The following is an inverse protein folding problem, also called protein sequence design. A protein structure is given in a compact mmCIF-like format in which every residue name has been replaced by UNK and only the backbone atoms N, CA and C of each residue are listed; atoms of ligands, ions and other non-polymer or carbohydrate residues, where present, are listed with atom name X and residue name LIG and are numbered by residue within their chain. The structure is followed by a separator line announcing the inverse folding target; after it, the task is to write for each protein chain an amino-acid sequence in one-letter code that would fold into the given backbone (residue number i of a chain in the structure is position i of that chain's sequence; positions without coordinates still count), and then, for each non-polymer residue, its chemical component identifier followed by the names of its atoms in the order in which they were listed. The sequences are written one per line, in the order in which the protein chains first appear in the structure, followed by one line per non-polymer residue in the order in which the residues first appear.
data_IF_568700168142
#
_entry.id   IF_568700168142
#
_cell.length_a   1.000
_cell.length_b   1.000
_cell.length_c   1.000
_cell.angle_alpha   90.00
_cell.angle_beta   90.00
_cell.angle_gamma   90.00
#
_symmetry.space_group_name_H-M   'P 1'
#
loop_
_entity.id
_entity.type
_entity.pdbx_description
1 polymer ?
#
# COMPACT_ATOMS: atom_id res chain seq x y z
N UNK A 1 -15.28 -16.45 9.73
CA UNK A 1 -15.70 -17.88 9.02
C UNK A 1 -14.57 -18.07 8.46
N UNK A 2 -13.55 -19.35 8.57
CA UNK A 2 -12.78 -19.90 7.71
C UNK A 2 -13.08 -20.72 6.69
N UNK A 3 -12.09 -20.04 5.62
CA UNK A 3 -12.19 -20.45 4.05
C UNK A 3 -11.58 -21.55 4.39
N UNK A 4 -12.73 -22.71 3.65
CA UNK A 4 -11.77 -24.05 3.15
C UNK A 4 -11.39 -23.93 2.02
N UNK A 5 -9.92 -24.08 2.35
CA UNK A 5 -8.79 -24.18 1.17
C UNK A 5 -8.80 -25.06 -0.25
N UNK A 6 -9.57 -26.21 0.04
CA UNK A 6 -10.29 -27.22 -0.49
C UNK A 6 -11.10 -26.41 -1.51
N UNK A 7 -11.79 -25.77 -1.06
CA UNK A 7 -13.06 -25.37 -1.68
C UNK A 7 -12.76 -23.79 -2.50
N UNK A 8 -12.04 -23.62 -1.93
CA UNK A 8 -11.17 -22.07 -2.60
C UNK A 8 -10.60 -22.61 -3.78
N UNK A 9 -10.09 -23.53 -3.52
CA UNK A 9 -9.52 -24.13 -4.71
C UNK A 9 -10.18 -25.05 -6.03
N UNK A 10 -11.22 -25.65 -5.61
CA UNK A 10 -12.27 -25.79 -6.67
C UNK A 10 -13.05 -25.14 -7.24
N UNK A 11 -13.23 -23.30 -6.61
CA UNK A 11 -13.79 -22.35 -7.12
C UNK A 11 -12.78 -21.59 -8.64
N UNK A 12 -11.60 -21.59 -7.84
CA UNK A 12 -10.34 -21.00 -8.80
C UNK A 12 -10.08 -21.83 -9.41
N UNK A 13 -10.28 -23.57 -9.55
CA UNK A 13 -10.45 -24.07 -11.20
C UNK A 13 -11.80 -25.03 -11.58
N UNK A 14 -12.92 -24.28 -11.77
CA UNK A 14 -13.93 -23.97 -12.18
C UNK A 14 -13.97 -23.73 -13.73
N UNK A 15 -12.75 -22.93 -14.55
CA UNK A 15 -12.41 -23.07 -15.22
C UNK A 15 -11.34 -23.64 -16.18
N UNK A 16 -10.97 -24.80 -15.10
CA UNK A 16 -9.60 -26.25 -15.21
C UNK A 16 -10.34 -27.50 -15.95
N UNK A 17 -10.31 -27.44 -17.17
CA UNK A 17 -10.63 -28.78 -17.15
C UNK A 17 -10.55 -30.48 -16.62
N UNK A 18 -8.77 -29.73 -16.34
CA UNK A 18 -8.25 -31.12 -15.67
C UNK A 18 -7.23 -30.60 -14.76
N UNK A 19 -7.28 -31.34 -13.60
CA UNK A 19 -6.26 -30.54 -12.32
C UNK A 19 -4.49 -31.46 -12.93
N UNK A 20 -3.82 -30.64 -13.48
CA UNK A 20 -2.64 -31.39 -13.83
C UNK A 20 -2.20 -30.65 -12.72
N UNK A 21 -1.33 -32.69 -12.59
CA UNK A 21 -0.34 -32.92 -11.18
C UNK A 21 0.95 -32.96 -12.13
N UNK A 22 1.50 -31.73 -11.63
CA UNK A 22 2.94 -31.95 -11.96
C UNK A 22 4.15 -32.61 -11.15
N UNK A 23 4.84 -33.41 -11.96
CA UNK A 23 5.70 -34.26 -11.33
C UNK A 23 7.13 -34.25 -11.75
N UNK A 24 7.58 -33.18 -11.36
CA UNK A 24 9.10 -32.76 -11.68
C UNK A 24 9.93 -33.20 -10.93
N UNK A 25 11.47 -33.14 -11.19
CA UNK A 25 12.14 -33.44 -10.30
C UNK A 25 12.73 -31.49 -9.74
N UNK A 26 13.32 -32.00 -8.44
CA UNK A 26 13.70 -30.66 -7.99
C UNK A 26 15.14 -30.70 -8.19
N UNK A 27 15.50 -29.53 -8.84
CA UNK A 27 17.07 -29.10 -8.98
C UNK A 27 17.81 -28.73 -7.65
N UNK A 28 16.80 -28.71 -6.64
CA UNK A 28 18.01 -27.90 -5.72
C UNK A 28 17.77 -28.87 -4.36
N UNK A 29 18.46 -29.06 -3.17
CA UNK A 29 18.16 -30.33 -1.71
C UNK A 29 17.18 -29.08 -1.12
N UNK A 30 15.86 -29.83 -0.71
CA UNK A 30 14.93 -28.76 0.20
C UNK A 30 16.27 -28.32 1.82
N UNK A 31 15.97 -27.15 2.29
CA UNK A 31 16.26 -26.38 3.53
C UNK A 31 15.83 -27.42 4.62
N UNK A 32 16.92 -27.31 5.85
CA UNK A 32 16.76 -27.42 6.94
C UNK A 32 16.44 -26.64 8.05
N UNK A 33 15.60 -26.31 9.15
CA UNK A 33 15.19 -25.43 10.16
C UNK A 33 16.20 -25.78 11.09
N UNK A 34 17.28 -24.33 11.64
CA UNK A 34 18.09 -24.30 12.37
C UNK A 34 18.09 -22.71 13.45
N UNK A 35 18.17 -22.61 14.51
CA UNK A 35 18.43 -21.42 15.09
C UNK A 35 20.05 -21.27 14.82
N UNK A 36 20.05 -19.98 14.78
CA UNK A 36 21.60 -19.65 14.35
C UNK A 36 21.80 -18.85 14.67
N UNK A 37 23.34 -18.04 16.15
CA UNK A 37 23.83 -16.99 16.21
C UNK A 37 23.76 -16.23 15.41
N UNK A 38 23.18 -15.17 15.64
CA UNK A 38 23.28 -13.65 14.86
C UNK A 38 24.53 -13.24 14.51
N UNK A 39 25.63 -13.64 15.48
CA UNK A 39 26.75 -12.81 15.33
C UNK A 39 27.34 -14.10 13.70
N UNK A 40 27.19 -15.44 13.30
CA UNK A 40 27.15 -16.35 12.35
C UNK A 40 27.33 -16.32 11.16
N UNK A 41 25.57 -15.13 11.08
CA UNK A 41 25.19 -14.89 9.93
C UNK A 41 26.23 -13.23 8.91
N UNK A 42 26.35 -14.13 7.79
CA UNK A 42 27.27 -13.01 7.10
C UNK A 42 26.53 -12.24 6.08
N UNK A 43 27.11 -11.27 5.37
CA UNK A 43 26.45 -11.09 3.90
C UNK A 43 27.21 -10.58 2.89
N UNK A 44 27.19 -11.08 1.73
CA UNK A 44 28.17 -10.99 0.82
C UNK A 44 27.24 -10.30 -0.47
N UNK A 45 28.29 -9.38 -0.08
CA UNK A 45 27.66 -8.01 -1.20
C UNK A 45 28.86 -7.84 -2.74
N UNK A 46 28.77 -9.08 -3.00
CA UNK A 46 28.89 -9.15 -4.72
C UNK A 46 27.48 -9.84 -5.59
N UNK A 47 26.31 -9.96 -4.49
CA UNK A 47 25.33 -10.26 -5.26
C UNK A 47 24.24 -9.81 -4.17
N UNK A 48 24.49 -9.11 -3.11
CA UNK A 48 23.37 -8.62 -1.83
C UNK A 48 23.27 -7.26 -2.32
N UNK A 49 22.27 -6.71 -1.86
CA UNK A 49 22.11 -4.72 -2.61
C UNK A 49 23.16 -3.96 -1.25
N UNK A 50 23.78 -3.30 -1.88
CA UNK A 50 24.92 -2.76 -1.24
C UNK A 50 24.26 -1.29 -0.30
N UNK A 51 22.95 -1.31 -1.13
CA UNK A 51 22.36 0.15 -0.52
C UNK A 51 21.76 -0.35 0.86
N UNK A 52 21.79 -0.12 2.02
CA UNK A 52 21.18 -0.54 2.88
C UNK A 52 20.28 0.79 3.21
N UNK A 53 19.14 0.34 3.54
CA UNK A 53 17.59 0.86 4.21
C UNK A 53 18.03 1.39 5.39
N UNK A 54 18.99 2.02 6.38
CA UNK A 54 18.62 1.87 7.74
C UNK A 54 17.62 2.73 8.14
N UNK A 55 16.61 3.22 7.67
CA UNK A 55 15.43 3.65 8.71
C UNK A 55 14.93 2.43 8.59
N UNK A 56 14.33 1.51 7.74
CA UNK A 56 13.74 0.02 7.60
C UNK A 56 14.69 -0.56 8.89
N UNK A 57 16.21 -0.89 8.89
CA UNK A 57 16.50 -1.76 9.99
C UNK A 57 16.03 -0.71 11.16
N UNK A 58 16.09 0.38 11.84
CA UNK A 58 15.57 1.78 12.55
C UNK A 58 14.46 0.82 13.14
N UNK A 59 13.28 0.65 12.42
CA UNK A 59 12.09 0.43 12.32
C UNK A 59 12.00 -1.44 12.91
N UNK A 60 12.96 -1.28 12.22
CA UNK A 60 12.37 -3.27 12.08
C UNK A 60 13.00 -3.59 14.17
N UNK A 61 14.25 -2.87 14.55
CA UNK A 61 14.53 -2.70 15.32
C UNK A 61 13.89 -2.49 16.91
N UNK A 62 12.83 -1.29 16.45
CA UNK A 62 12.33 -0.73 17.76
C UNK A 62 10.91 -1.73 17.84
N UNK A 63 9.87 -2.11 16.51
CA UNK A 63 9.11 -2.89 16.01
C UNK A 63 9.41 -4.54 16.08
N UNK A 64 10.36 -5.11 16.75
CA UNK A 64 10.63 -6.34 16.92
C UNK A 64 9.48 -7.39 16.99
N UNK A 65 9.16 -7.76 15.82
CA UNK A 65 8.43 -9.33 16.11
C UNK A 65 8.11 -10.67 15.35
N UNK A 66 8.46 -11.72 16.29
CA UNK A 66 8.72 -12.65 15.64
C UNK A 66 8.15 -13.54 14.51
N UNK A 67 6.87 -13.00 14.64
CA UNK A 67 5.93 -13.28 13.05
C UNK A 67 6.44 -12.56 12.12
N UNK A 68 6.80 -11.47 12.42
CA UNK A 68 7.51 -10.30 11.68
C UNK A 68 8.68 -10.58 11.08
N UNK A 69 9.66 -11.13 11.82
CA UNK A 69 10.87 -11.68 11.63
C UNK A 69 10.29 -12.82 10.70
N UNK A 70 10.05 -13.84 10.76
CA UNK A 70 9.41 -15.06 10.04
C UNK A 70 10.99 -15.84 10.18
N UNK A 71 11.28 -16.86 8.72
CA UNK A 71 12.48 -17.28 8.89
C UNK A 71 13.62 -16.58 8.11
N UNK A 72 14.52 -16.82 8.50
CA UNK A 72 15.74 -15.50 6.98
C UNK A 72 16.12 -17.38 6.63
N UNK A 73 16.14 -16.71 5.53
CA UNK A 73 17.07 -18.08 4.30
C UNK A 73 18.41 -17.56 3.96
N UNK A 74 19.11 -17.97 4.88
CA UNK A 74 20.92 -18.87 4.70
C UNK A 74 21.25 -20.03 4.33
N UNK A 75 22.90 -19.65 3.29
CA UNK A 75 23.34 -20.59 2.45
C UNK A 75 24.40 -20.79 3.33
N UNK A 76 24.55 -22.16 3.67
CA UNK A 76 25.66 -22.98 4.49
C UNK A 76 26.60 -23.22 3.45
N UNK A 77 28.00 -22.45 3.34
CA UNK A 77 29.23 -23.14 2.65
C UNK A 77 30.06 -24.00 3.06
N UNK A 78 30.64 -25.20 2.44
CA UNK A 78 31.40 -25.77 2.53
C UNK A 78 32.23 -25.86 3.17
N UNK A 79 33.14 -24.79 3.90
CA UNK A 79 33.55 -24.33 4.76
C UNK A 79 32.48 -24.14 6.36
N UNK A 80 31.62 -24.42 6.50
CA UNK A 80 30.33 -24.46 7.15
C UNK A 80 30.27 -22.96 7.26
N UNK A 81 30.31 -21.41 7.01
CA UNK A 81 30.05 -20.40 7.43
C UNK A 81 28.43 -20.29 6.74
N UNK A 82 27.97 -19.57 7.27
CA UNK A 82 26.36 -19.11 6.79
C UNK A 82 26.32 -17.70 6.32
N UNK A 83 25.74 -17.81 5.19
CA UNK A 83 25.68 -16.09 4.44
C UNK A 83 24.28 -16.39 4.24
N UNK A 84 23.57 -15.10 4.70
CA UNK A 84 22.24 -14.32 4.56
C UNK A 84 22.11 -14.32 2.89
N UNK A 85 20.85 -15.14 2.41
CA UNK A 85 20.32 -14.45 0.61
C UNK A 85 19.04 -13.97 0.91
N UNK A 86 18.19 -14.19 2.11
CA UNK A 86 16.99 -12.97 2.28
C UNK A 86 16.74 -13.29 3.65
N UNK A 87 16.35 -11.99 3.91
CA UNK A 87 16.15 -11.39 5.29
C UNK A 87 17.68 -10.06 5.94
N UNK A 88 18.57 -9.70 5.37
CA UNK A 88 19.48 -9.39 5.49
C UNK A 88 19.15 -8.17 6.58
N UNK A 89 18.10 -7.28 6.53
CA UNK A 89 17.35 -6.08 7.42
C UNK A 89 17.08 -6.96 8.67
N UNK A 90 16.64 -7.97 8.53
CA UNK A 90 15.97 -8.62 10.01
C UNK A 90 17.45 -8.80 10.47
N UNK A 91 18.26 -9.37 10.00
CA UNK A 91 19.66 -9.69 10.52
C UNK A 91 20.47 -8.75 11.33
N UNK A 92 20.03 -7.35 10.37
CA UNK A 92 21.32 -6.24 10.73
C UNK A 92 20.34 -5.40 11.85
N UNK A 93 19.16 -5.69 11.80
CA UNK A 93 17.86 -5.35 12.84
C UNK A 93 18.29 -6.01 14.60
N UNK A 94 18.07 -7.68 14.22
CA UNK A 94 18.47 -8.61 15.41
C UNK A 94 19.85 -8.12 15.92
N UNK A 95 20.80 -7.45 15.07
CA UNK A 95 22.45 -7.05 16.01
C UNK A 95 22.44 -6.53 16.81
N UNK A 96 21.46 -5.28 16.74
CA UNK A 96 21.03 -4.44 17.27
C UNK A 96 20.17 -4.04 18.92
N UNK A 97 19.89 -5.25 19.33
CA UNK A 97 18.93 -6.00 20.17
C UNK A 97 20.27 -6.76 20.73
N UNK A 98 19.76 -6.96 22.12
CA UNK A 98 20.65 -7.54 23.43
C UNK A 98 19.92 -8.56 23.92
N UNK A 99 18.41 -8.51 23.26
CA UNK A 99 17.62 -9.47 23.83
C UNK A 99 17.45 -10.90 22.90
N UNK A 100 18.54 -10.42 21.82
CA UNK A 100 17.96 -11.54 20.68
C UNK A 100 19.11 -12.28 20.38
N UNK A 101 19.55 -13.43 21.03
CA UNK A 101 20.94 -14.12 20.85
C UNK A 101 20.84 -15.19 18.95
N UNK A 102 19.59 -15.65 18.69
CA UNK A 102 19.87 -17.03 17.71
C UNK A 102 18.82 -16.23 17.03
N UNK A 103 18.62 -16.62 15.48
CA UNK A 103 17.87 -16.56 14.49
C UNK A 103 16.89 -17.70 14.49
N UNK A 104 15.58 -17.86 13.62
CA UNK A 104 15.22 -18.68 13.35
C UNK A 104 15.77 -18.76 11.78
N UNK A 105 15.79 -20.26 11.45
CA UNK A 105 17.01 -20.05 10.29
C UNK A 105 16.52 -20.73 9.12
N UNK A 106 15.82 -20.61 7.64
CA UNK A 106 16.03 -21.94 6.99
C UNK A 106 17.48 -22.09 6.07
N UNK A 107 17.86 -23.35 6.44
CA UNK A 107 19.15 -23.19 5.84
C UNK A 107 19.52 -24.09 4.37
N UNK A 108 20.26 -23.88 3.76
CA UNK A 108 20.35 -24.57 1.94
C UNK A 108 21.62 -24.48 2.40
N UNK A 109 22.54 -25.74 2.01
CA UNK A 109 23.38 -25.95 1.64
C UNK A 109 24.19 -25.98 -0.04
N UNK A 110 25.07 -24.67 -0.42
CA UNK A 110 25.52 -24.65 -1.17
C UNK A 110 26.83 -24.79 -1.67
N UNK A 111 26.85 -24.61 -2.71
CA UNK A 111 28.29 -25.02 -3.57
C UNK A 111 29.04 -24.22 -4.12
N UNK A 112 28.12 -22.99 -4.39
CA UNK A 112 28.35 -22.18 -5.29
C UNK A 112 27.51 -20.63 -4.73
N UNK A 113 28.84 -19.78 -5.36
CA UNK A 113 27.57 -18.29 -5.09
C UNK A 113 26.59 -18.15 -6.20
N UNK A 114 26.71 -18.94 -7.37
CA UNK A 114 26.13 -18.52 -8.25
C UNK A 114 24.49 -19.41 -7.75
N UNK A 115 24.32 -20.49 -7.06
CA UNK A 115 23.77 -20.90 -6.44
C UNK A 115 22.23 -20.06 -4.83
N UNK A 116 23.62 -19.20 -4.59
CA UNK A 116 22.76 -18.25 -3.65
C UNK A 116 22.59 -17.27 -3.97
N UNK A 117 23.09 -16.34 -5.35
CA UNK A 117 22.48 -15.52 -5.88
C UNK A 117 21.42 -15.74 -6.77
N UNK A 118 20.74 -17.07 -7.28
CA UNK A 118 19.77 -17.94 -7.74
C UNK A 118 17.94 -17.51 -6.35
N UNK A 119 19.42 -18.44 -5.18
CA UNK A 119 18.36 -18.28 -4.22
C UNK A 119 17.88 -17.13 -3.61
N UNK A 120 18.33 -16.57 -4.05
CA UNK A 120 18.26 -14.99 -3.64
C UNK A 120 17.51 -14.06 -4.56
N UNK A 121 17.09 -14.18 -5.67
CA UNK A 121 16.07 -13.83 -7.05
C UNK A 121 15.42 -14.70 -6.78
N UNK A 122 15.14 -15.79 -6.83
CA UNK A 122 14.01 -16.38 -6.31
C UNK A 122 13.07 -15.94 -4.98
N UNK A 123 13.49 -15.69 -4.16
CA UNK A 123 13.29 -15.46 -2.41
C UNK A 123 12.25 -13.86 -2.69
N UNK A 124 12.96 -12.98 -4.01
CA UNK A 124 12.72 -12.04 -3.74
C UNK A 124 11.94 -11.62 -4.91
N UNK A 125 11.63 -12.40 -5.92
CA UNK A 125 11.29 -11.96 -7.09
C UNK A 125 9.57 -12.25 -7.48
N UNK A 126 9.11 -13.50 -6.42
CA UNK A 126 7.93 -13.60 -6.46
C UNK A 126 6.95 -13.59 -5.00
N UNK A 127 7.75 -12.61 -4.31
CA UNK A 127 7.20 -11.90 -3.44
C UNK A 127 6.37 -10.41 -3.63
N UNK A 128 4.92 -10.98 -4.01
CA UNK A 128 4.30 -9.37 -4.34
C UNK A 128 3.96 -8.68 -2.75
N UNK A 129 4.04 -7.79 -3.17
CA UNK A 129 3.61 -6.61 -1.80
C UNK A 129 2.06 -6.93 -1.24
N UNK A 130 1.97 -7.18 -0.22
CA UNK A 130 0.34 -7.31 0.49
C UNK A 130 -0.14 -5.53 -0.04
N UNK A 131 -1.50 -5.70 -0.72
CA UNK A 131 -1.94 -5.13 -1.14
C UNK A 131 -2.27 -4.24 0.03
N UNK A 132 -2.72 -2.73 -0.67
CA UNK A 132 -3.37 -1.63 0.81
C UNK A 132 -4.75 -2.00 1.39
N UNK A 133 -5.55 -2.90 0.47
CA UNK A 133 -6.98 -3.21 0.65
C UNK A 133 -6.56 -4.83 2.12
N UNK A 134 -5.65 -5.50 1.38
CA UNK A 134 -5.58 -6.18 2.40
C UNK A 134 -4.62 -5.94 4.13
N UNK A 135 -4.22 -5.16 3.53
CA UNK A 135 -3.29 -3.97 4.96
C UNK A 135 -4.71 -3.57 5.99
N UNK A 136 -5.70 -3.30 5.06
CA UNK A 136 -6.74 -2.35 5.75
C UNK A 136 -7.33 -3.57 6.49
N UNK A 137 -7.68 -4.26 5.49
CA UNK A 137 -8.41 -5.34 6.41
C UNK A 137 -8.02 -5.71 7.63
N UNK A 138 -6.95 -6.16 7.82
CA UNK A 138 -6.07 -6.80 8.70
C UNK A 138 -6.02 -5.42 9.59
N UNK A 139 -5.77 -4.12 9.73
CA UNK A 139 -5.65 -3.05 10.38
C UNK A 139 -7.27 -2.70 11.21
N UNK A 140 -7.93 -3.41 10.71
CA UNK A 140 -9.48 -2.70 10.90
C UNK A 140 -9.57 -3.82 11.97
N UNK A 141 -9.07 -5.61 12.11
CA UNK A 141 -9.46 -6.70 12.75
C UNK A 141 -8.71 -6.14 13.94
N UNK A 142 -7.10 -5.92 13.70
CA UNK A 142 -6.31 -5.35 14.77
C UNK A 142 -7.12 -4.05 15.67
N UNK A 143 -7.62 -3.60 15.23
CA UNK A 143 -8.57 -2.39 16.29
C UNK A 143 -7.64 -1.31 15.84
N UNK A 144 -6.80 -1.01 14.55
CA UNK A 144 -6.31 0.24 15.05
C UNK A 144 -7.00 1.24 14.53
N UNK A 145 -6.91 2.69 15.22
CA UNK A 145 -8.00 3.25 15.69
C UNK A 145 -8.46 4.25 14.62
N UNK A 146 -7.31 4.67 13.41
CA UNK A 146 -7.59 5.09 11.91
C UNK A 146 -8.81 4.16 11.05
N UNK A 147 -8.23 2.67 10.83
CA UNK A 147 -8.69 1.83 9.94
C UNK A 147 -9.71 1.83 10.63
N UNK A 148 -10.10 1.64 11.77
CA UNK A 148 -11.64 0.73 12.12
C UNK A 148 -12.90 2.28 11.68
N UNK A 149 -12.21 3.80 12.25
CA UNK A 149 -12.81 5.10 12.06
C UNK A 149 -13.35 5.43 10.05
N UNK A 150 -12.50 4.86 9.30
CA UNK A 150 -12.26 4.78 7.81
C UNK A 150 -13.39 3.80 7.47
N UNK A 151 -13.42 2.91 8.03
CA UNK A 151 -14.40 1.61 8.46
C UNK A 151 -15.75 1.91 8.37
N UNK A 152 -15.77 2.82 9.32
CA UNK A 152 -17.42 2.92 9.67
C UNK A 152 -17.71 4.08 8.60
N UNK A 153 -16.90 5.16 8.09
CA UNK A 153 -17.19 5.87 7.31
C UNK A 153 -17.64 4.97 5.65
N UNK A 154 -16.91 4.21 5.62
CA UNK A 154 -17.03 3.37 4.48
C UNK A 154 -18.78 2.54 4.55
N UNK A 155 -18.97 1.49 5.45
CA UNK A 155 -19.79 1.30 6.08
C UNK A 155 -21.41 2.48 5.87
N UNK A 156 -21.16 2.87 7.10
CA UNK A 156 -22.24 4.14 6.40
C UNK A 156 -22.73 4.88 5.34
N UNK A 157 -21.49 4.95 4.34
CA UNK A 157 -21.80 5.68 2.85
C UNK A 157 -22.07 4.29 1.74
N UNK A 158 -21.79 3.04 2.42
CA UNK A 158 -22.20 1.77 1.64
C UNK A 158 -21.49 1.85 0.49
N UNK A 159 -19.81 1.71 0.81
CA UNK A 159 -18.98 1.83 -0.02
C UNK A 159 -17.92 1.01 -0.21
N UNK A 160 -17.78 0.35 -1.32
CA UNK A 160 -17.46 -1.02 -1.38
C UNK A 160 -15.51 -0.40 -1.88
N UNK A 161 -14.76 -1.33 -1.55
CA UNK A 161 -12.89 -1.41 -1.35
C UNK A 161 -12.68 -2.22 -2.66
N UNK A 162 -11.97 -1.73 -3.99
CA UNK A 162 -12.15 -2.80 -4.54
C UNK A 162 -10.88 -2.17 -5.21
N UNK A 163 -9.54 -3.36 -5.96
CA UNK A 163 -8.84 -2.88 -6.79
C UNK A 163 -8.83 -2.83 -8.33
N UNK A 164 -9.83 -2.53 -8.84
CA UNK A 164 -10.03 -2.16 -9.91
C UNK A 164 -11.55 -2.27 -10.10
N UNK A 165 -12.29 -0.58 -9.43
CA UNK A 165 -13.45 -0.18 -9.21
C UNK A 165 -13.62 0.20 -10.96
N UNK A 166 -15.15 -0.52 -10.86
CA UNK A 166 -16.08 -0.67 -12.41
C UNK A 166 -17.56 0.48 -12.12
N UNK A 167 -17.84 0.50 -10.88
CA UNK A 167 -19.44 0.76 -10.49
C UNK A 167 -19.21 1.70 -9.20
N UNK A 168 -20.19 2.77 -9.68
CA UNK A 168 -20.29 4.09 -8.58
C UNK A 168 -20.12 2.95 -6.93
N UNK A 169 -20.02 4.06 -6.53
CA UNK A 169 -19.64 3.55 -4.85
C UNK A 169 -18.26 2.56 -4.57
N UNK A 170 -17.87 2.20 -5.35
CA UNK A 170 -16.46 1.79 -5.53
C UNK A 170 -15.29 2.29 -5.24
N UNK A 171 -14.36 2.16 -4.42
CA UNK A 171 -13.04 2.71 -4.02
C UNK A 171 -11.96 2.16 -4.20
N UNK A 172 -11.06 2.65 -5.31
CA UNK A 172 -9.73 1.90 -4.62
C UNK A 172 -8.63 2.39 -3.93
N UNK A 173 -9.07 3.95 -3.42
CA UNK A 173 -7.71 4.57 -2.60
C UNK A 173 -7.22 4.49 -1.27
N UNK A 174 -7.68 2.92 -1.18
CA UNK A 174 -7.69 2.93 0.97
C UNK A 174 -6.61 3.58 1.23
N UNK A 175 -5.46 3.66 0.83
CA UNK A 175 -4.18 4.04 1.62
C UNK A 175 -4.18 5.76 1.69
N UNK A 176 -4.69 6.19 0.31
CA UNK A 176 -5.04 7.81 0.15
C UNK A 176 -5.86 8.39 1.77
N UNK A 177 -7.00 7.11 1.90
CA UNK A 177 -8.47 7.36 2.57
C UNK A 177 -7.85 7.45 4.02
N UNK A 178 -7.39 6.92 4.39
CA UNK A 178 -6.74 6.22 5.75
C UNK A 178 -5.56 7.56 5.79
N UNK A 179 -4.93 8.22 5.20
CA UNK A 179 -3.97 9.30 5.26
C UNK A 179 -4.96 10.36 5.45
N UNK A 180 -6.29 10.34 4.83
CA UNK A 180 -7.18 11.55 4.82
C UNK A 180 -7.74 11.41 6.40
N UNK A 181 -8.50 10.81 6.68
CA UNK A 181 -9.31 10.45 8.07
C UNK A 181 -7.93 10.56 9.31
N UNK A 182 -7.12 10.41 8.75
CA UNK A 182 -5.84 10.52 10.16
C UNK A 182 -5.67 11.96 10.06
N UNK A 183 -5.19 13.04 9.14
CA UNK A 183 -5.31 14.43 8.94
C UNK A 183 -6.65 15.16 9.66
N UNK A 184 -7.78 15.12 9.29
CA UNK A 184 -9.30 15.33 9.50
C UNK A 184 -10.11 14.55 8.97
N UNK A 185 -11.01 13.93 9.96
CA UNK A 185 -12.06 12.50 9.64
C UNK A 185 -13.43 13.79 9.03
N UNK A 186 -13.91 14.65 9.19
CA UNK A 186 -15.09 15.41 9.85
C UNK A 186 -14.59 15.71 7.87
N UNK A 187 -13.60 16.33 7.66
CA UNK A 187 -13.14 16.56 6.16
C UNK A 187 -13.21 15.72 5.04
N UNK A 188 -12.40 14.54 5.81
CA UNK A 188 -12.54 13.35 4.86
C UNK A 188 -14.18 12.72 4.51
N UNK A 189 -14.74 12.99 5.61
CA UNK A 189 -16.67 12.28 5.38
C UNK A 189 -17.30 12.82 4.31
N UNK A 190 -17.05 14.84 4.62
CA UNK A 190 -17.71 15.65 3.78
C UNK A 190 -16.98 15.24 2.69
N UNK A 191 -15.87 14.68 1.89
CA UNK A 191 -15.22 15.33 1.02
C UNK A 191 -15.53 13.61 0.00
N UNK A 192 -15.94 12.58 0.52
CA UNK A 192 -16.26 11.58 0.28
C UNK A 192 -17.67 11.63 -0.24
N UNK A 193 -18.76 12.26 0.80
CA UNK A 193 -20.12 12.30 0.72
C UNK A 193 -19.98 13.42 -1.03
N UNK A 194 -19.46 14.28 -0.95
CA UNK A 194 -19.79 15.12 -2.36
C UNK A 194 -19.03 14.44 -3.59
N UNK A 195 -17.50 13.74 -3.00
CA UNK A 195 -17.52 13.01 -3.86
C UNK A 195 -18.60 12.23 -4.76
N UNK A 196 -19.07 11.03 -3.86
CA UNK A 196 -20.12 10.68 -4.10
C UNK A 196 -21.62 11.00 -4.89
N UNK A 197 -21.28 12.04 -4.14
CA UNK A 197 -23.02 12.73 -5.31
C UNK A 197 -22.50 13.04 -6.40
N UNK A 198 -21.35 13.70 -6.92
CA UNK A 198 -20.41 13.95 -7.79
C UNK A 198 -20.05 13.21 -9.09
N UNK A 199 -19.44 11.81 -8.74
CA UNK A 199 -19.89 10.90 -9.33
C UNK A 199 -20.89 9.48 -8.76
N UNK A 200 -21.59 9.52 -9.15
CA UNK A 200 -23.31 9.21 -8.57
C UNK A 200 -23.30 7.78 -9.83
N UNK A 201 -22.94 7.94 -10.92
CA UNK A 201 -23.00 6.96 -11.96
C UNK A 201 -21.55 5.91 -12.31
N UNK A 202 -20.41 6.80 -11.73
CA UNK A 202 -19.35 6.09 -11.66
C UNK A 202 -18.59 5.92 -10.27
N UNK A 203 -17.24 4.64 -10.31
CA UNK A 203 -15.88 5.26 -9.05
C UNK A 203 -15.64 6.46 -8.64
N UNK A 204 -15.32 6.55 -7.33
CA UNK A 204 -15.09 7.87 -7.08
C UNK A 204 -13.40 8.13 -7.82
N UNK A 205 -13.03 8.95 -8.32
CA UNK A 205 -11.44 8.79 -8.28
C UNK A 205 -10.80 9.70 -7.48
N UNK A 206 -9.46 9.02 -6.63
CA UNK A 206 -8.64 9.37 -6.06
C UNK A 206 -8.37 11.16 -5.80
N UNK A 207 -8.32 11.51 -7.21
CA UNK A 207 -7.81 13.44 -7.29
C UNK A 207 -8.89 14.08 -6.78
N UNK A 208 -10.62 13.70 -7.12
CA UNK A 208 -11.69 14.71 -7.17
C UNK A 208 -11.87 14.42 -5.29
N UNK A 209 -11.37 13.40 -4.43
CA UNK A 209 -11.51 12.99 -3.09
C UNK A 209 -10.58 14.07 -2.70
N UNK A 210 -9.38 13.85 -2.80
CA UNK A 210 -8.18 14.26 -2.46
C UNK A 210 -8.03 15.88 -2.26
N UNK A 211 -8.67 16.69 -3.87
CA UNK A 211 -8.79 18.17 -3.69
C UNK A 211 -10.21 18.67 -3.04
N UNK A 212 -11.54 17.74 -2.83
CA UNK A 212 -12.45 17.70 -2.08
C UNK A 212 -12.06 18.12 -0.58
N UNK A 213 -11.05 16.95 -0.15
CA UNK A 213 -10.62 17.24 0.86
C UNK A 213 -9.56 18.57 1.53
N UNK A 214 -8.97 18.99 0.00
CA UNK A 214 -7.91 19.78 0.71
C UNK A 214 -8.76 21.59 0.89
N UNK A 215 -10.02 21.54 -0.29
CA UNK A 215 -10.65 22.14 0.25
C UNK A 215 -11.12 22.66 1.23
N UNK A 216 -12.20 21.37 1.68
CA UNK A 216 -13.01 21.82 3.35
C UNK A 216 -12.04 21.98 4.45
N UNK A 217 -10.53 21.19 4.12
CA UNK A 217 -9.60 21.29 4.96
C UNK A 217 -9.16 22.93 5.33
N UNK A 218 -9.42 23.75 4.26
CA UNK A 218 -8.63 24.81 3.89
C UNK A 218 -9.57 26.63 4.24
N UNK A 219 -10.75 25.64 3.07
CA UNK A 219 -11.93 26.71 3.12
C UNK A 219 -13.22 26.76 4.08
N UNK A 220 -13.33 25.95 4.59
CA UNK A 220 -14.41 25.53 5.37
C UNK A 220 -15.89 25.12 5.01
N UNK A 221 -15.90 24.69 3.11
CA UNK A 221 -17.10 24.88 2.33
C UNK A 221 -18.61 23.89 2.93
N UNK A 222 -18.25 23.33 3.78
CA UNK A 222 -19.32 22.18 4.47
C UNK A 222 -20.21 23.33 4.63
N UNK A 223 -21.81 22.83 3.88
CA UNK A 223 -22.85 23.80 4.18
C UNK A 223 -22.78 25.04 3.53
N UNK A 224 -21.81 25.53 2.63
CA UNK A 224 -22.10 26.24 1.92
C UNK A 224 -23.01 25.84 0.39
N UNK A 225 -24.44 26.40 0.12
CA UNK A 225 -24.94 25.70 -0.73
C UNK A 225 -24.47 26.24 -2.45
N UNK A 226 -24.11 27.25 -2.10
CA UNK A 226 -23.51 27.94 -3.13
C UNK A 226 -22.23 26.72 -4.22
N UNK A 227 -21.87 26.50 -3.25
CA UNK A 227 -20.24 25.64 -3.58
C UNK A 227 -21.05 24.35 -3.62
N UNK A 228 -22.03 23.73 -2.99
CA UNK A 228 -22.58 22.43 -3.44
C UNK A 228 -22.89 22.67 -4.38
N UNK A 229 -23.75 23.50 -4.94
CA UNK A 229 -24.67 23.52 -6.20
C UNK A 229 -23.88 23.68 -7.12
N UNK A 230 -22.65 25.12 -7.08
CA UNK A 230 -21.89 24.41 -8.07
C UNK A 230 -21.12 23.55 -8.29
N UNK A 231 -20.70 22.41 -7.65
CA UNK A 231 -19.88 20.90 -7.97
C UNK A 231 -20.85 20.23 -8.31
N UNK A 232 -22.40 20.14 -7.99
CA UNK A 232 -23.32 19.06 -8.51
C UNK A 232 -23.74 19.48 -9.79
N UNK A 233 -23.37 20.71 -10.49
CA UNK A 233 -23.83 20.94 -12.02
C UNK A 233 -22.04 21.06 -12.71
N UNK A 234 -20.98 20.63 -11.58
CA UNK A 234 -19.79 20.89 -13.02
C UNK A 234 -19.40 18.99 -13.41
N UNK A 235 -19.49 18.87 -14.55
CA UNK A 235 -18.36 17.28 -15.20
C UNK A 235 -17.45 17.16 -14.57
N UNK A 236 -17.61 16.04 -13.49
CA UNK A 236 -16.30 15.39 -13.31
C UNK A 236 -14.98 14.45 -14.02
N UNK A 237 -15.17 14.62 -15.32
CA UNK A 237 -14.63 15.24 -16.31
C UNK A 237 -13.56 16.23 -16.93
N UNK A 238 -14.20 16.96 -16.56
CA UNK A 238 -14.04 18.38 -16.84
C UNK A 238 -12.98 19.20 -15.47
N UNK A 239 -13.64 18.51 -14.05
CA UNK A 239 -12.98 18.71 -12.82
C UNK A 239 -11.48 17.85 -13.34
N UNK A 240 -11.31 17.01 -13.75
CA UNK A 240 -10.30 15.63 -13.63
C UNK A 240 -8.98 16.54 -15.00
N UNK A 241 -9.46 16.91 -15.74
CA UNK A 241 -8.53 17.47 -16.99
C UNK A 241 -8.13 18.94 -16.51
N UNK A 242 -9.03 19.60 -15.54
CA UNK A 242 -8.41 20.84 -14.90
C UNK A 242 -7.03 20.02 -13.82
N UNK A 243 -7.56 19.40 -13.01
CA UNK A 243 -6.40 19.11 -12.04
C UNK A 243 -5.02 18.33 -12.99
N UNK A 244 -5.30 18.20 -13.93
CA UNK A 244 -4.46 17.19 -15.30
C UNK A 244 -3.47 17.96 -15.46
N UNK A 245 -4.44 19.38 -15.62
CA UNK A 245 -3.54 20.60 -16.29
C UNK A 245 -2.61 21.41 -15.03
N UNK A 246 -3.15 21.83 -13.84
CA UNK A 246 -2.00 22.41 -12.86
C UNK A 246 -1.46 21.03 -12.65
N UNK A 247 -1.04 19.86 -12.47
CA UNK A 247 -0.48 18.87 -12.04
C UNK A 247 0.50 18.77 -13.12
N UNK A 248 0.57 19.28 -14.24
CA UNK A 248 1.36 19.06 -15.75
C UNK A 248 2.22 20.78 -15.30
N UNK A 249 1.66 22.02 -15.38
CA UNK A 249 2.06 23.04 -14.81
C UNK A 249 2.95 22.81 -13.40
N UNK A 250 2.38 22.25 -12.30
CA UNK A 250 3.57 22.27 -11.27
C UNK A 250 4.13 21.37 -11.09
N UNK A 251 4.66 20.57 -12.35
CA UNK A 251 5.52 19.51 -11.86
C UNK A 251 5.30 18.27 -11.16
N UNK A 252 3.91 18.39 -10.11
CA UNK A 252 3.39 17.44 -8.90
C UNK A 252 1.93 17.43 -8.96
N UNK A 253 1.65 16.39 -8.16
CA UNK A 253 0.22 16.16 -7.59
C UNK A 253 0.50 16.14 -6.54
N UNK A 254 -0.89 16.70 -5.83
CA UNK A 254 -0.78 16.38 -4.32
C UNK A 254 -2.35 17.42 -3.97
N UNK A 255 -2.78 17.11 -3.07
CA UNK A 255 -3.96 17.71 -2.14
C UNK A 255 -4.40 19.40 -3.05
N UNK A 256 -3.43 19.95 -2.81
CA UNK A 256 -3.73 21.25 -3.12
C UNK A 256 -3.92 21.39 -4.46
N UNK A 257 -3.59 20.94 -5.58
CA UNK A 257 -3.23 20.93 -6.96
C UNK A 257 -4.35 20.08 -7.30
N UNK A 258 -5.18 19.10 -6.82
CA UNK A 258 -6.25 18.98 -6.50
C UNK A 258 -7.12 19.75 -6.42
N UNK A 259 -7.13 20.50 -5.33
CA UNK A 259 -8.31 21.16 -5.08
C UNK A 259 -8.02 22.83 -5.45
N UNK A 260 -7.12 23.18 -6.53
CA UNK A 260 -6.88 24.20 -7.12
C UNK A 260 -7.49 23.86 -8.53
N UNK A 261 -7.38 23.18 -9.23
CA UNK A 261 -8.21 22.46 -10.31
C UNK A 261 -9.60 21.83 -10.35
N UNK A 262 -10.00 21.81 -9.35
CA UNK A 262 -11.69 21.76 -8.77
C UNK A 262 -12.35 23.43 -9.02
N UNK A 263 -11.21 24.10 -7.69
CA UNK A 263 -11.75 25.37 -7.89
C UNK A 263 -12.05 26.27 -9.19
N UNK A 264 -10.86 25.82 -10.00
CA UNK A 264 -11.09 26.54 -11.43
C UNK A 264 -12.06 26.33 -12.03
N UNK A 265 -12.58 25.30 -12.02
CA UNK A 265 -13.91 25.08 -12.92
C UNK A 265 -14.83 25.32 -12.27
N UNK A 266 -15.08 25.62 -10.69
CA UNK A 266 -16.03 25.86 -10.12
C UNK A 266 -16.57 27.27 -10.01
N UNK A 267 -14.90 28.22 -10.12
CA UNK A 267 -14.89 29.83 -10.46
C UNK A 267 -15.45 30.12 -11.60
N UNK A 268 -15.21 29.29 -13.10
CA UNK A 268 -15.47 29.82 -13.81
C UNK A 268 -16.78 30.93 -14.67
N UNK A 269 -16.59 32.20 -14.75
CA UNK A 269 -17.80 33.17 -15.05
C UNK A 269 -18.33 33.03 -13.68
N UNK A 270 -17.93 33.61 -12.16
CA UNK A 270 -18.58 33.66 -11.39
C UNK A 270 -17.69 35.04 -10.54
N UNK A 271 -18.68 35.83 -10.47
CA UNK A 271 -17.84 37.32 -9.75
C UNK A 271 -17.70 37.09 -8.44
N UNK A 272 -18.48 36.05 -7.60
CA UNK A 272 -17.93 35.80 -6.22
C UNK A 272 -17.53 34.54 -6.30
N UNK A 273 -15.82 34.29 -6.09
CA UNK A 273 -14.96 32.99 -6.24
C UNK A 273 -15.24 31.95 -4.73
N UNK A 274 -15.04 31.00 -5.00
CA UNK A 274 -14.64 30.24 -3.73
C UNK A 274 -13.28 30.01 -3.67
N UNK A 275 -12.44 30.26 -2.36
CA UNK A 275 -11.34 30.33 -2.06
C UNK A 275 -10.68 31.59 -2.97
N UNK A 276 -9.07 31.62 -2.67
CA UNK A 276 -8.14 32.14 -3.47
C UNK A 276 -7.65 31.84 -4.46
N UNK A 277 -8.18 32.31 -5.78
CA UNK A 277 -7.78 31.60 -6.77
C UNK A 277 -6.44 32.00 -7.32
N UNK A 278 -5.95 30.88 -7.46
CA UNK A 278 -4.34 30.94 -7.84
C UNK A 278 -4.47 31.36 -9.26
N UNK A 279 -3.67 32.55 -9.67
CA UNK A 279 -3.15 33.00 -11.39
C UNK A 279 -2.33 31.61 -11.53
N UNK A 280 -2.99 31.12 -12.99
CA UNK A 280 -1.79 30.48 -13.79
C UNK A 280 -0.88 31.80 -14.72
N UNK A 281 -1.10 32.85 -14.30
CA UNK A 281 -0.22 33.47 -14.82
C UNK A 281 0.69 34.53 -14.16
N UNK A 282 1.40 33.72 -13.01
CA UNK A 282 2.15 34.39 -12.15
C UNK A 282 3.71 33.11 -12.28
#
# INVERSE_FOLDING_TARGET
MAIDLAETLKRGMQNVSKVEIYRWGFADKKGYFAEIDKRDIQVDHEYQREKIAWQKVKDLTRNWSWAGCGCILVAKREDGSYWVFDGQHRVLASMRRADIDTLPCLVFQTHSKVSEAKGFLFANSERKPVLALDKFRAAVMTGDETAVKANDIFKKHAIELDTSPSKPRQLKCVALCLRLVQRNCDAFEWALCSALRLCSDRPVHSDILHGLFWIENKYKLCGDNRFESALMNASPDSILDSIARYAAAEGKRGDAVCGKGILKILNHKRRNKFGDEPSLDE
#
